data_IF_962782799476
#
_entry.id   IF_962782799476
#
_cell.length_a   1.000
_cell.length_b   1.000
_cell.length_c   1.000
_cell.angle_alpha   90.00
_cell.angle_beta   90.00
_cell.angle_gamma   90.00
#
_symmetry.space_group_name_H-M   'P 1'
#
loop_
_entity.id
_entity.type
_entity.pdbx_description
1 polymer ?
#
# COMPACT_ATOMS: atom_id res chain seq x y z
N UNK A 1 10.13 -10.56 1.41
CA UNK A 1 9.43 -9.18 1.45
C UNK A 1 8.04 -8.89 1.49
N UNK A 2 7.53 -7.78 2.89
CA UNK A 2 6.19 -7.41 2.52
C UNK A 2 5.94 -5.94 1.57
N UNK A 3 4.91 -5.82 1.50
CA UNK A 3 4.52 -5.02 -0.01
C UNK A 3 3.47 -4.45 1.56
N UNK A 4 3.84 -2.89 1.87
CA UNK A 4 2.41 -2.12 2.37
C UNK A 4 1.81 -1.15 0.99
N UNK A 5 0.93 -1.73 0.54
CA UNK A 5 0.00 -0.83 -0.85
C UNK A 5 -0.78 0.41 0.05
N UNK A 6 -0.38 1.25 -0.85
CA UNK A 6 -1.58 2.37 -1.01
C UNK A 6 -2.33 2.13 -1.48
N UNK A 7 -4.04 2.96 -1.88
CA UNK A 7 -4.99 2.93 -2.33
C UNK A 7 -5.42 4.05 -3.39
N UNK A 8 -5.39 4.90 -2.75
CA UNK A 8 -6.09 6.55 -3.54
C UNK A 8 -4.23 6.62 -4.43
N UNK A 9 -4.51 7.57 -5.33
CA UNK A 9 -3.23 8.28 -6.21
C UNK A 9 -1.98 7.28 -5.94
N UNK A 10 -2.44 5.94 -5.71
CA UNK A 10 -1.14 4.65 -5.59
C UNK A 10 -1.51 3.63 -6.95
N UNK A 11 -2.58 2.88 -5.97
CA UNK A 11 -2.98 1.64 -7.14
C UNK A 11 -3.64 2.20 -7.42
N UNK A 12 -4.78 3.06 -7.46
CA UNK A 12 -5.60 3.80 -8.42
C UNK A 12 -4.93 4.96 -8.77
N UNK A 13 -4.97 5.19 -10.54
CA UNK A 13 -4.34 5.75 -11.27
C UNK A 13 -5.17 7.04 -11.34
N UNK A 14 -6.75 6.72 -11.54
CA UNK A 14 -6.97 8.14 -11.64
C UNK A 14 -7.98 8.67 -10.49
N UNK A 15 -7.66 8.55 -9.66
CA UNK A 15 -7.69 9.26 -8.40
C UNK A 15 -8.36 11.05 -8.79
N UNK A 16 -8.01 11.39 -9.46
CA UNK A 16 -8.07 12.86 -9.51
C UNK A 16 -9.44 13.32 -10.50
N UNK A 17 -10.13 11.88 -10.75
CA UNK A 17 -11.36 11.84 -11.36
C UNK A 17 -12.48 11.58 -10.57
N UNK A 18 -13.11 12.38 -9.62
CA UNK A 18 -13.90 12.34 -8.55
C UNK A 18 -15.18 12.23 -9.35
N UNK A 19 -16.05 11.00 -8.22
CA UNK A 19 -18.01 10.64 -8.78
C UNK A 19 -18.78 10.85 -7.47
N UNK A 20 -19.04 10.84 -7.99
CA UNK A 20 -20.60 10.41 -6.54
C UNK A 20 -21.62 9.76 -6.75
N UNK A 21 -22.42 9.17 -6.38
CA UNK A 21 -21.90 8.56 -4.92
C UNK A 21 -20.57 8.26 -4.74
N UNK A 22 -20.03 7.15 -3.95
CA UNK A 22 -19.10 7.31 -3.69
C UNK A 22 -18.86 5.76 -4.66
N UNK A 23 -19.63 5.36 -4.19
CA UNK A 23 -19.92 4.02 -5.63
C UNK A 23 -19.78 3.73 -6.81
N UNK A 24 -19.99 5.40 -7.48
CA UNK A 24 -19.61 4.93 -8.64
C UNK A 24 -18.21 5.92 -8.66
N UNK A 25 -17.36 6.36 -7.64
CA UNK A 25 -16.35 6.43 -7.75
C UNK A 25 -15.38 5.56 -7.69
N UNK A 26 -15.39 4.25 -7.10
CA UNK A 26 -15.31 2.90 -7.06
C UNK A 26 -15.44 2.45 -8.73
N UNK A 27 -16.64 1.96 -9.05
CA UNK A 27 -16.98 1.79 -10.18
C UNK A 27 -15.90 2.35 -11.51
N UNK A 28 -15.72 3.50 -11.26
CA UNK A 28 -14.58 4.48 -12.25
C UNK A 28 -13.26 4.48 -12.17
N UNK A 29 -13.04 3.90 -11.15
CA UNK A 29 -11.57 3.82 -10.72
C UNK A 29 -10.87 2.79 -11.93
N UNK A 30 -9.12 3.14 -12.23
CA UNK A 30 -8.66 2.30 -12.84
C UNK A 30 -7.32 2.54 -12.05
N UNK A 31 -6.97 0.55 -12.22
CA UNK A 31 -5.79 0.34 -11.57
C UNK A 31 -4.72 0.44 -12.03
N UNK A 32 -3.50 0.07 -11.28
CA UNK A 32 -2.43 0.53 -11.94
C UNK A 32 -1.95 -1.10 -12.39
N UNK A 33 -1.95 -1.49 -13.44
CA UNK A 33 -1.87 -3.03 -14.10
C UNK A 33 -0.43 -3.44 -13.68
N UNK A 34 0.62 -2.63 -14.30
CA UNK A 34 1.59 -2.47 -14.24
C UNK A 34 2.50 -2.53 -12.33
N UNK A 35 1.87 -2.15 -11.71
CA UNK A 35 2.22 -1.87 -10.50
C UNK A 35 1.69 -3.54 -9.80
N UNK A 36 0.42 -4.19 -10.14
CA UNK A 36 -0.38 -5.29 -9.49
C UNK A 36 0.52 -6.23 -10.57
N UNK A 37 1.36 -6.47 -11.26
CA UNK A 37 2.33 -7.24 -11.58
C UNK A 37 3.36 -7.42 -11.03
N UNK A 38 3.88 -6.12 -10.35
CA UNK A 38 5.16 -5.69 -9.90
C UNK A 38 5.37 -6.56 -8.06
N UNK A 39 3.67 -6.21 -7.89
CA UNK A 39 3.71 -6.57 -6.33
C UNK A 39 3.34 -8.26 -6.04
N UNK A 40 2.31 -8.74 -7.42
CA UNK A 40 1.62 -9.78 -6.99
C UNK A 40 2.83 -10.82 -6.23
N UNK A 41 4.05 -10.86 -6.84
CA UNK A 41 4.78 -12.04 -6.39
C UNK A 41 5.00 -11.96 -4.74
N UNK A 42 4.75 -10.80 -4.02
CA UNK A 42 4.62 -10.54 -2.98
C UNK A 42 3.62 -10.47 -1.43
N UNK A 43 4.26 -11.12 -0.53
CA UNK A 43 3.26 -10.44 0.71
C UNK A 43 2.26 -9.02 0.28
N UNK A 44 1.12 -8.95 -0.12
CA UNK A 44 0.80 -7.26 -0.36
C UNK A 44 -0.17 -6.95 0.61
N UNK A 45 -0.30 -6.12 1.34
CA UNK A 45 -1.07 -5.97 2.44
C UNK A 45 -1.14 -4.77 1.77
N UNK A 46 -2.81 -4.52 1.54
CA UNK A 46 -3.45 -2.86 0.96
C UNK A 46 -3.92 -2.28 2.47
N UNK A 47 -3.34 -0.89 2.18
CA UNK A 47 -3.51 -0.03 3.62
C UNK A 47 -3.90 1.14 2.98
N UNK A 48 -5.47 1.46 3.68
CA UNK A 48 -6.17 2.67 2.86
C UNK A 48 -6.69 3.28 4.04
N UNK A 49 -6.73 4.69 3.92
CA UNK A 49 -7.77 5.48 4.69
C UNK A 49 -9.01 5.96 4.30
N UNK A 50 -9.79 5.12 3.07
CA UNK A 50 -10.89 4.77 2.43
C UNK A 50 -11.66 4.11 3.71
N UNK A 51 -12.50 4.54 3.97
CA UNK A 51 -13.54 3.84 4.82
C UNK A 51 -13.72 2.43 4.88
N UNK A 52 -13.98 1.86 5.97
CA UNK A 52 -13.81 0.30 6.62
C UNK A 52 -15.64 -0.21 5.37
N UNK A 53 -16.87 0.83 5.71
CA UNK A 53 -17.67 0.72 4.65
C UNK A 53 -17.85 -0.05 3.35
N UNK A 54 -16.61 0.75 2.43
CA UNK A 54 -16.42 0.31 1.17
C UNK A 54 -15.18 -1.02 0.57
N UNK A 55 -14.83 -1.40 1.97
CA UNK A 55 -13.85 -2.68 1.59
C UNK A 55 -14.62 -4.06 0.83
N UNK A 56 -15.66 -4.34 0.82
CA UNK A 56 -16.06 -4.98 -0.07
C UNK A 56 -15.90 -4.58 -1.73
N UNK A 57 -17.16 -3.48 -1.82
CA UNK A 57 -16.74 -3.33 -3.09
C UNK A 57 -15.62 -2.74 -3.61
N UNK A 58 -14.75 -2.34 -3.19
CA UNK A 58 -13.35 -1.93 -3.80
C UNK A 58 -12.52 -3.27 -3.81
N UNK A 59 -12.50 -3.78 -2.75
CA UNK A 59 -11.77 -5.50 -3.58
C UNK A 59 -12.74 -6.16 -4.23
N UNK A 60 -13.67 -5.81 -4.38
CA UNK A 60 -14.17 -6.57 -5.41
C UNK A 60 -14.23 -6.19 -7.41
N UNK A 61 -13.95 -4.93 -7.24
CA UNK A 61 -13.58 -3.68 -8.38
C UNK A 61 -12.20 -4.24 -8.53
N UNK A 62 -11.28 -4.33 -7.43
CA UNK A 62 -9.60 -4.59 -8.46
C UNK A 62 -10.27 -5.90 -8.65
N UNK A 63 -10.40 -6.89 -7.88
CA UNK A 63 -10.44 -8.41 -8.61
C UNK A 63 -10.85 -8.33 -9.91
N UNK A 64 -11.99 -7.70 -10.34
CA UNK A 64 -13.17 -7.80 -11.22
C UNK A 64 -11.85 -7.48 -12.26
N UNK A 65 -11.88 -6.06 -12.08
CA UNK A 65 -10.67 -5.36 -12.95
C UNK A 65 -9.06 -5.46 -13.89
N UNK A 66 -9.11 -6.50 -12.35
CA UNK A 66 -7.50 -6.26 -12.46
C UNK A 66 -7.05 -8.33 -12.31
N UNK A 67 -7.96 -9.21 -11.85
CA UNK A 67 -8.19 -10.33 -11.71
C UNK A 67 -6.99 -10.30 -10.26
N UNK A 68 -6.74 -9.32 -9.90
CA UNK A 68 -5.87 -9.50 -8.47
C UNK A 68 -6.33 -9.25 -7.00
N UNK A 69 -5.95 -10.08 -6.13
CA UNK A 69 -6.62 -9.06 -4.49
C UNK A 69 -5.47 -9.44 -3.62
N UNK A 70 -5.09 -8.15 -2.95
CA UNK A 70 -3.89 -8.70 -1.49
C UNK A 70 -4.44 -9.30 -0.98
N UNK A 71 -3.41 -10.14 -0.48
CA UNK A 71 -3.47 -11.12 0.67
C UNK A 71 -4.15 -10.76 1.68
N UNK A 72 -3.65 -9.14 2.26
CA UNK A 72 -4.56 -8.60 3.50
C UNK A 72 -4.87 -7.60 2.78
N UNK A 73 -5.89 -6.99 3.42
CA UNK A 73 -6.58 -5.77 3.25
C UNK A 73 -6.91 -4.46 4.60
N UNK A 74 -6.60 -3.85 4.92
CA UNK A 74 -7.03 -2.76 6.36
C UNK A 74 -7.38 -1.42 5.52
N UNK A 75 -8.80 -1.14 5.86
CA UNK A 75 -9.50 -0.29 5.36
C UNK A 75 -9.62 0.83 6.68
N UNK A 76 -9.74 2.00 6.99
CA UNK A 76 -10.16 2.96 7.78
C UNK A 76 -11.48 3.19 8.60
N UNK A 77 -11.08 2.28 9.98
CA UNK A 77 -12.23 1.84 11.02
C UNK A 77 -12.08 3.10 12.08
N UNK A 78 -11.62 3.92 11.72
CA UNK A 78 -10.87 4.36 13.40
C UNK A 78 -11.08 6.16 13.50
N UNK A 79 -11.54 6.30 12.05
CA UNK A 79 -12.21 7.83 12.00
C UNK A 79 -11.14 8.85 11.99
N UNK A 80 -9.44 8.65 11.68
CA UNK A 80 -8.31 9.23 11.91
C UNK A 80 -8.44 9.25 10.92
N UNK A 81 -7.28 10.75 10.60
CA UNK A 81 -6.44 11.26 9.57
C UNK A 81 -5.40 9.70 9.19
N UNK A 82 -5.31 10.00 7.55
CA UNK A 82 -4.83 8.74 6.91
C UNK A 82 -3.40 8.07 7.42
N UNK A 83 -2.27 9.09 7.88
CA UNK A 83 -1.40 8.61 8.29
C UNK A 83 -1.32 7.82 10.20
N UNK A 84 -2.36 8.58 10.77
CA UNK A 84 -2.84 8.14 12.41
C UNK A 84 -3.64 6.50 11.90
N UNK A 85 -4.59 6.38 11.25
CA UNK A 85 -5.04 5.21 10.81
C UNK A 85 -4.32 4.54 10.44
N UNK A 86 -3.35 4.38 9.37
CA UNK A 86 -2.13 3.70 9.21
C UNK A 86 -1.00 3.14 10.23
N UNK A 87 -0.97 4.08 10.95
CA UNK A 87 -0.15 3.76 12.53
C UNK A 87 -0.69 2.79 13.02
N UNK A 88 -2.28 2.81 13.58
CA UNK A 88 -2.87 1.87 14.12
C UNK A 88 -2.77 0.83 13.17
N UNK A 89 -2.98 0.89 12.03
CA UNK A 89 -3.27 -1.07 11.05
C UNK A 89 -1.66 -1.53 11.34
N UNK A 90 -0.48 -0.43 11.19
CA UNK A 90 0.83 -1.22 11.65
C UNK A 90 0.79 -1.82 12.74
N UNK A 91 0.52 -0.96 14.25
CA UNK A 91 0.89 -1.65 15.51
C UNK A 91 -0.29 -2.64 16.22
N UNK A 92 -1.85 -2.65 15.40
CA UNK A 92 -2.61 -3.36 15.59
C UNK A 92 -2.59 -4.82 14.82
N UNK A 93 -2.09 -4.52 14.04
CA UNK A 93 -2.64 -5.40 12.71
C UNK A 93 -1.06 -6.63 12.09
N UNK A 94 -0.49 -5.50 11.84
CA UNK A 94 0.75 -5.74 10.72
C UNK A 94 1.75 -6.23 11.83
N UNK A 95 1.93 -6.01 12.59
CA UNK A 95 3.86 -5.95 13.49
C UNK A 95 3.27 -7.22 14.19
N UNK A 96 1.99 -7.85 14.83
CA UNK A 96 1.60 -8.18 15.96
C UNK A 96 1.26 -9.69 14.67
N UNK A 97 1.42 -9.69 13.41
CA UNK A 97 1.15 -10.96 12.81
C UNK A 97 2.14 -11.01 12.15
N UNK A 98 3.43 -10.11 11.62
CA UNK A 98 4.01 -10.06 11.20
C UNK A 98 5.63 -10.03 11.67
N UNK A 99 5.80 -9.09 12.54
CA UNK A 99 7.24 -8.64 13.24
C UNK A 99 7.40 -7.39 12.89
N UNK A 100 8.08 -6.92 13.72
CA UNK A 100 8.64 -5.33 13.65
C UNK A 100 9.34 -5.32 12.67
N UNK A 101 10.14 -6.25 12.62
CA UNK A 101 11.79 -6.46 12.24
C UNK A 101 11.63 -7.25 10.58
N UNK A 102 10.45 -7.64 9.88
CA UNK A 102 10.37 -8.20 8.97
C UNK A 102 10.66 -6.83 7.71
N UNK A 103 10.86 -7.60 6.81
CA UNK A 103 11.26 -6.47 5.72
C UNK A 103 10.63 -6.01 4.85
N UNK A 104 9.62 -4.97 5.07
CA UNK A 104 8.82 -4.19 4.39
C UNK A 104 9.37 -3.15 3.34
N UNK A 105 8.47 -3.22 2.81
CA UNK A 105 8.55 -1.57 1.19
C UNK A 105 7.03 -1.16 1.16
N UNK A 106 6.83 -0.23 1.80
CA UNK A 106 5.63 0.86 1.61
C UNK A 106 5.88 1.36 0.06
N UNK A 107 4.54 1.58 -0.38
CA UNK A 107 4.24 2.32 -1.74
C UNK A 107 3.48 3.19 -1.10
N UNK A 108 3.56 4.72 -1.18
CA UNK A 108 2.78 5.23 -0.86
C UNK A 108 2.97 7.05 -0.82
N UNK A 109 1.50 7.26 -1.63
CA UNK A 109 1.78 8.94 -1.68
C UNK A 109 1.18 10.01 -1.02
N UNK A 110 1.06 10.04 0.41
CA UNK A 110 0.87 10.65 0.66
C UNK A 110 2.34 11.13 2.21
N UNK A 111 2.96 12.21 1.96
CA UNK A 111 3.76 13.03 3.02
C UNK A 111 3.78 12.77 4.05
N UNK A 112 2.72 12.58 4.85
CA UNK A 112 2.64 12.25 6.30
C UNK A 112 2.83 11.18 6.63
N UNK A 113 1.93 10.13 5.83
CA UNK A 113 2.40 8.74 5.72
C UNK A 113 3.98 8.33 5.86
N UNK A 114 4.34 9.01 4.33
CA UNK A 114 5.51 8.75 4.32
C UNK A 114 6.26 9.06 5.76
N UNK A 115 6.44 10.38 6.21
CA UNK A 115 7.22 10.21 7.76
C UNK A 115 6.63 9.23 8.58
N UNK A 116 5.40 8.93 8.68
CA UNK A 116 5.16 8.03 9.66
C UNK A 116 6.06 6.34 9.38
N UNK A 117 6.09 6.34 8.51
CA UNK A 117 6.72 4.74 8.25
C UNK A 117 8.14 5.06 8.27
N UNK A 118 8.47 6.23 7.68
CA UNK A 118 10.13 6.71 8.22
C UNK A 118 10.48 6.30 10.19
N UNK A 119 9.39 6.44 11.10
CA UNK A 119 9.53 6.40 12.50
C UNK A 119 9.84 5.16 12.54
N UNK A 120 9.53 4.11 11.54
CA UNK A 120 9.28 2.86 11.90
C UNK A 120 10.59 2.18 11.10
N UNK A 121 11.57 2.70 10.73
CA UNK A 121 12.70 2.57 9.38
C UNK A 121 11.75 1.78 8.44
N UNK A 122 10.92 2.17 7.97
CA UNK A 122 9.88 1.51 6.86
C UNK A 122 10.57 2.05 5.69
N UNK A 123 11.16 1.64 4.72
CA UNK A 123 11.29 2.39 3.13
C UNK A 123 10.25 2.64 2.40
N UNK A 124 9.52 4.03 1.75
CA UNK A 124 8.06 3.92 1.37
C UNK A 124 9.16 4.80 0.24
N UNK A 125 8.00 4.42 -1.03
CA UNK A 125 8.08 5.29 -2.17
C UNK A 125 7.02 5.72 -2.52
N UNK A 126 7.33 6.75 -3.66
CA UNK A 126 5.97 7.33 -3.96
C UNK A 126 5.94 7.30 -5.58
N UNK A 127 4.99 6.91 -6.27
CA UNK A 127 4.82 6.75 -7.73
C UNK A 127 4.65 8.20 -8.33
N UNK A 128 5.50 9.14 -9.04
CA UNK A 128 5.65 9.83 -9.90
C UNK A 128 4.85 9.79 -11.03
N UNK A 129 3.66 11.14 -10.82
CA UNK A 129 2.99 11.39 -12.48
C UNK A 129 3.67 10.65 -13.53
N UNK A 130 3.07 9.99 -14.22
CA UNK A 130 3.29 9.13 -15.53
C UNK A 130 4.20 8.40 -15.69
N UNK A 131 4.89 8.17 -14.36
CA UNK A 131 5.63 7.06 -14.06
C UNK A 131 5.40 5.62 -14.23
N UNK A 132 6.16 4.78 -14.69
CA UNK A 132 5.83 3.48 -14.94
C UNK A 132 6.87 2.79 -14.65
N UNK A 133 7.48 1.99 -13.24
CA UNK A 133 8.49 0.67 -13.25
C UNK A 133 8.01 -0.23 -13.65
N UNK A 134 9.19 -0.78 -14.45
CA UNK A 134 9.10 -2.01 -14.76
C UNK A 134 9.91 -3.41 -13.60
N UNK A 135 10.41 -2.09 -12.72
CA UNK A 135 10.64 -3.64 -11.09
C UNK A 135 10.64 -2.28 -10.22
N UNK A 136 10.64 -3.16 -9.04
CA UNK A 136 10.24 -2.26 -7.73
C UNK A 136 11.24 -1.57 -7.32
N UNK A 137 11.94 -0.30 -7.10
CA UNK A 137 12.70 0.27 -6.84
C UNK A 137 13.41 -0.11 -5.66
N UNK A 138 13.72 -1.35 -5.16
CA UNK A 138 14.07 -1.94 -3.95
C UNK A 138 16.02 -1.41 -4.36
N UNK A 139 16.35 -0.67 -3.02
CA UNK A 139 17.41 -0.32 -2.89
C UNK A 139 18.33 -1.82 -2.49
N UNK A 140 19.72 -1.75 -2.44
CA UNK A 140 20.69 -2.61 -2.01
C UNK A 140 19.97 -2.44 -0.31
N UNK A 141 19.77 -1.21 0.59
CA UNK A 141 20.07 -1.65 2.05
C UNK A 141 18.59 -1.73 1.99
N UNK A 142 17.79 -1.39 1.05
CA UNK A 142 16.69 -2.72 1.27
C UNK A 142 16.51 -3.92 1.19
N UNK A 143 17.45 -4.21 0.60
CA UNK A 143 17.12 -5.89 -0.20
C UNK A 143 17.79 -6.53 1.42
N UNK A 144 19.31 -5.74 1.89
CA UNK A 144 20.02 -5.96 3.17
C UNK A 144 19.32 -6.23 4.27
N UNK A 145 18.32 -5.67 4.44
CA UNK A 145 17.79 -5.50 5.50
C UNK A 145 17.37 -6.99 6.29
N UNK A 146 17.11 -7.88 5.46
CA UNK A 146 17.07 -9.27 5.70
C UNK A 146 18.17 -9.79 6.48
N UNK A 147 18.79 -9.15 7.06
CA UNK A 147 19.72 -9.96 7.23
C UNK A 147 21.41 -9.93 7.18
N UNK A 148 20.71 -10.11 6.53
CA UNK A 148 22.25 -9.46 6.32
C UNK A 148 22.70 -9.17 7.25
N UNK A 149 22.16 -9.46 6.77
CA UNK A 149 22.97 -9.04 7.09
C UNK A 149 23.52 -8.49 6.72
N UNK A 150 24.20 -8.72 6.68
CA UNK A 150 24.62 -8.39 6.34
C UNK A 150 25.53 -7.85 7.33
N UNK A 151 25.69 -8.04 7.16
CA UNK A 151 26.15 -7.17 7.43
C UNK A 151 26.08 -6.31 8.07
N UNK A 152 26.49 -6.13 8.35
CA UNK A 152 26.91 -5.58 8.36
C UNK A 152 26.69 -4.83 8.45
N UNK A 153 26.45 -4.13 7.96
CA UNK A 153 26.24 -3.76 7.67
C UNK A 153 25.83 -2.90 8.04
#
# INVERSE_FOLDING_TARGET
>A
MIILLDLNYTLVANSTEKKRPFAMQIQHEKYREWLVSLVAPYHTILMTARPEMHRQATLDSIYFKVGWTPQEAFFNRYHKPPHEAKRIMLEQHVFPKHGKNAQYLAIESNPRTHAMYAEYGIPSIKIVENEQWTELPITPSTSRKSGHSRTPR
#
